data_IF_348872531087
#
_entry.id   IF_348872531087
#
_cell.length_a   1.000
_cell.length_b   1.000
_cell.length_c   1.000
_cell.angle_alpha   90.00
_cell.angle_beta   90.00
_cell.angle_gamma   90.00
#
_symmetry.space_group_name_H-M   'P 1'
#
loop_
_entity.id
_entity.type
_entity.pdbx_description
1 polymer ?
#
# COMPACT_ATOMS: atom_id res chain seq x y z
N UNK A 1 -50.82 -3.59 -33.91
CA UNK A 1 -50.74 -4.48 -35.33
C UNK A 1 -49.51 -5.11 -35.54
N UNK A 2 -49.05 -6.11 -35.86
CA UNK A 2 -49.12 -7.97 -35.98
C UNK A 2 -47.94 -8.12 -36.00
N UNK A 3 -48.18 -9.48 -35.33
CA UNK A 3 -48.18 -11.15 -35.38
C UNK A 3 -47.14 -11.73 -36.10
N UNK A 4 -46.29 -12.25 -34.74
CA UNK A 4 -46.26 -13.53 -34.68
C UNK A 4 -45.17 -14.34 -36.41
N UNK A 5 -44.15 -15.23 -35.46
CA UNK A 5 -44.13 -16.40 -36.05
C UNK A 5 -42.87 -17.02 -35.52
N UNK A 6 -42.94 -18.26 -34.50
CA UNK A 6 -42.73 -19.15 -33.87
C UNK A 6 -42.38 -20.10 -34.73
N UNK A 7 -41.44 -20.86 -34.82
CA UNK A 7 -40.84 -22.34 -35.23
C UNK A 7 -40.18 -22.67 -34.50
N UNK A 8 -40.70 -23.96 -34.11
CA UNK A 8 -39.78 -25.20 -33.14
C UNK A 8 -39.35 -26.34 -34.65
N UNK A 9 -37.87 -26.59 -34.65
CA UNK A 9 -37.85 -27.98 -34.96
C UNK A 9 -37.33 -28.98 -34.42
N UNK A 10 -37.56 -29.92 -33.52
CA UNK A 10 -36.74 -30.96 -32.64
C UNK A 10 -36.34 -31.94 -34.15
N UNK A 11 -35.39 -32.65 -34.17
CA UNK A 11 -34.92 -34.14 -34.28
C UNK A 11 -33.63 -34.23 -34.55
N UNK A 12 -33.04 -34.92 -33.55
CA UNK A 12 -33.14 -36.65 -33.41
C UNK A 12 -31.88 -37.23 -33.24
N UNK A 13 -31.56 -37.73 -32.06
CA UNK A 13 -30.19 -38.90 -31.75
C UNK A 13 -29.80 -40.00 -32.83
N UNK A 14 -28.88 -40.21 -32.69
CA UNK A 14 -28.25 -41.18 -33.28
C UNK A 14 -26.71 -41.91 -31.78
N UNK A 15 -26.82 -42.86 -31.82
CA UNK A 15 -26.04 -43.97 -30.94
C UNK A 15 -25.34 -44.48 -31.94
N UNK A 16 -23.90 -44.21 -31.70
CA UNK A 16 -23.07 -45.34 -32.49
C UNK A 16 -21.88 -46.09 -31.27
N UNK A 17 -21.75 -47.11 -30.94
CA UNK A 17 -21.13 -48.02 -29.95
C UNK A 17 -19.63 -48.16 -31.13
N UNK A 18 -18.33 -47.73 -30.74
CA UNK A 18 -17.63 -48.52 -31.41
C UNK A 18 -16.52 -48.94 -30.58
N UNK A 19 -16.50 -50.25 -29.97
CA UNK A 19 -15.15 -50.74 -29.27
C UNK A 19 -14.17 -51.11 -30.11
N UNK A 20 -12.98 -50.06 -29.87
CA UNK A 20 -11.53 -50.92 -30.83
C UNK A 20 -10.07 -50.66 -29.77
N UNK A 21 -9.64 -51.64 -29.22
CA UNK A 21 -8.66 -51.60 -28.56
C UNK A 21 -7.13 -51.02 -29.13
N UNK A 22 -6.03 -50.87 -28.11
CA UNK A 22 -4.98 -50.33 -28.09
C UNK A 22 -3.96 -49.44 -28.50
N UNK A 23 -3.24 -49.31 -27.49
CA UNK A 23 -1.80 -48.64 -28.33
C UNK A 23 -1.27 -47.49 -27.25
N UNK A 24 -0.71 -48.04 -26.12
CA UNK A 24 0.57 -47.47 -25.39
C UNK A 24 1.06 -45.71 -25.67
N UNK A 25 0.57 -45.11 -24.74
CA UNK A 25 1.46 -44.46 -24.00
C UNK A 25 2.00 -42.93 -24.76
N UNK A 26 1.59 -42.37 -24.08
CA UNK A 26 1.60 -41.05 -24.18
C UNK A 26 1.12 -40.06 -23.13
N UNK A 27 2.04 -40.00 -22.44
CA UNK A 27 2.00 -38.98 -20.93
C UNK A 27 1.71 -37.35 -21.35
N UNK A 28 0.51 -36.80 -21.66
CA UNK A 28 0.43 -35.79 -22.01
C UNK A 28 0.17 -35.12 -20.41
N UNK A 29 1.61 -34.39 -20.34
CA UNK A 29 1.72 -33.73 -18.82
C UNK A 29 -0.09 -33.00 -19.47
N UNK A 30 -0.80 -33.41 -18.58
CA UNK A 30 -2.25 -32.41 -18.11
C UNK A 30 -2.08 -30.96 -17.38
N UNK A 31 -1.63 -30.00 -17.91
CA UNK A 31 -1.77 -28.97 -17.33
C UNK A 31 -3.34 -28.74 -16.63
N UNK A 32 -3.39 -28.90 -15.67
CA UNK A 32 -4.56 -28.85 -14.95
C UNK A 32 -4.50 -27.24 -15.15
N UNK A 33 -5.60 -26.66 -15.74
CA UNK A 33 -6.61 -25.20 -16.18
C UNK A 33 -7.12 -24.86 -14.89
N UNK A 34 -6.43 -25.40 -13.62
CA UNK A 34 -7.44 -25.06 -12.59
C UNK A 34 -7.79 -23.44 -12.84
N UNK A 35 -9.22 -23.40 -12.18
CA UNK A 35 -9.79 -21.91 -12.58
C UNK A 35 -8.65 -20.99 -11.02
N UNK A 36 -8.31 -19.97 -11.59
CA UNK A 36 -6.87 -18.71 -10.23
C UNK A 36 -7.89 -18.83 -9.79
N UNK A 37 -7.36 -18.20 -8.17
CA UNK A 37 -8.32 -18.46 -6.93
C UNK A 37 -7.47 -16.71 -6.90
N UNK A 38 -8.77 -15.88 -7.36
CA UNK A 38 -9.17 -14.66 -7.18
C UNK A 38 -8.39 -14.15 -5.82
N UNK A 39 -7.74 -13.18 -5.64
CA UNK A 39 -7.17 -12.21 -4.81
C UNK A 39 -7.66 -11.05 -4.68
N UNK A 40 -8.13 -10.07 -3.70
CA UNK A 40 -8.54 -8.72 -3.62
C UNK A 40 -7.33 -7.62 -3.13
N UNK A 41 -6.52 -7.34 -3.46
CA UNK A 41 -5.53 -6.22 -3.01
C UNK A 41 -6.11 -4.82 -3.24
N UNK A 42 -6.30 -4.41 -2.00
CA UNK A 42 -6.62 -2.21 -2.11
C UNK A 42 -5.31 -1.97 -0.97
N UNK A 43 -4.45 -0.85 -2.18
CA UNK A 43 -3.66 -0.36 -2.07
C UNK A 43 -3.92 1.14 -0.81
N UNK A 44 -2.60 1.36 -0.56
CA UNK A 44 -3.02 2.84 0.79
C UNK A 44 -3.21 4.20 0.04
N UNK A 45 -3.01 4.05 -1.52
CA UNK A 45 -2.61 5.45 -2.52
C UNK A 45 -3.02 4.65 -3.42
N UNK A 46 -2.96 5.69 -4.23
CA UNK A 46 -2.95 5.38 -6.03
C UNK A 46 -2.00 4.43 -6.30
N UNK A 47 -1.45 3.73 -7.67
CA UNK A 47 -0.32 2.95 -7.77
C UNK A 47 1.12 4.15 -8.33
N UNK A 48 2.21 3.53 -7.30
CA UNK A 48 3.22 4.28 -7.62
C UNK A 48 4.35 3.05 -7.18
N UNK A 49 5.96 3.66 -7.39
CA UNK A 49 6.86 3.17 -7.20
C UNK A 49 6.80 2.20 -6.34
N UNK A 50 6.17 2.23 -4.78
CA UNK A 50 6.20 1.06 -3.87
C UNK A 50 5.51 0.25 -3.74
N UNK A 51 4.82 0.24 -5.31
CA UNK A 51 3.93 -0.99 -5.38
C UNK A 51 4.50 -1.79 -6.75
N UNK A 52 5.22 -1.65 -7.10
CA UNK A 52 5.71 -1.56 -8.45
C UNK A 52 6.26 -3.46 -8.60
N UNK A 53 6.56 -3.75 -7.43
CA UNK A 53 6.64 -5.43 -7.27
C UNK A 53 5.29 -6.37 -7.45
N UNK A 54 4.40 -5.70 -7.37
CA UNK A 54 2.71 -6.53 -7.34
C UNK A 54 2.79 -6.18 -9.01
N UNK A 55 3.03 -5.58 -9.69
CA UNK A 55 3.25 -4.88 -11.33
C UNK A 55 4.26 -6.06 -11.66
N UNK A 56 5.44 -6.30 -11.17
CA UNK A 56 6.48 -7.26 -11.41
C UNK A 56 6.11 -8.85 -11.40
N UNK A 57 5.31 -9.22 -10.18
CA UNK A 57 4.88 -10.20 -10.02
C UNK A 57 3.51 -10.92 -10.94
N UNK A 58 2.92 -9.56 -11.06
CA UNK A 58 2.16 -9.84 -12.24
C UNK A 58 2.15 -10.29 -13.73
N UNK A 59 3.14 -9.20 -14.21
CA UNK A 59 3.84 -9.27 -15.39
C UNK A 59 4.45 -10.73 -15.87
N UNK A 60 4.91 -11.14 -14.43
CA UNK A 60 5.81 -12.14 -14.77
C UNK A 60 5.24 -13.23 -15.06
N UNK A 61 4.02 -13.30 -14.51
CA UNK A 61 3.42 -14.34 -14.55
C UNK A 61 3.64 -15.29 -12.76
N UNK A 62 4.05 -14.69 -11.72
CA UNK A 62 4.09 -15.23 -10.46
C UNK A 62 3.07 -15.34 -9.84
N UNK A 63 1.80 -14.73 -9.68
CA UNK A 63 1.08 -14.99 -9.26
C UNK A 63 0.21 -16.16 -9.80
N UNK A 64 0.02 -15.90 -11.59
CA UNK A 64 -0.62 -17.12 -11.85
C UNK A 64 0.07 -18.62 -11.92
N UNK A 65 1.56 -18.73 -11.78
CA UNK A 65 2.16 -19.85 -10.91
C UNK A 65 1.90 -20.66 -9.96
N UNK A 66 1.20 -19.49 -8.68
CA UNK A 66 1.12 -19.79 -7.83
C UNK A 66 -0.29 -20.19 -7.78
N UNK A 67 -1.31 -20.34 -8.81
CA UNK A 67 -2.38 -20.63 -8.95
C UNK A 67 -3.50 -19.16 -8.32
N UNK A 68 -3.13 -18.09 -8.56
CA UNK A 68 -3.33 -16.63 -8.31
C UNK A 68 -3.56 -15.71 -9.28
N UNK A 69 -5.41 -15.06 -9.00
CA UNK A 69 -5.63 -14.33 -9.65
C UNK A 69 -5.33 -12.72 -8.96
N UNK A 70 -4.41 -11.89 -9.15
CA UNK A 70 -4.87 -10.94 -7.97
C UNK A 70 -5.54 -9.53 -8.92
N UNK A 71 -6.50 -8.73 -8.22
CA UNK A 71 -7.40 -7.88 -8.53
C UNK A 71 -6.78 -6.34 -7.15
N UNK A 72 -5.97 -5.52 -8.32
CA UNK A 72 -5.19 -3.87 -7.25
C UNK A 72 -6.33 -3.44 -7.74
N UNK A 73 -7.14 -3.07 -6.21
CA UNK A 73 -8.20 -2.11 -5.55
C UNK A 73 -7.32 -1.14 -5.21
N UNK A 74 -8.44 0.33 -5.62
CA UNK A 74 -7.74 1.40 -4.87
C UNK A 74 -8.58 2.15 -4.02
N UNK A 75 -8.12 2.79 -3.07
CA UNK A 75 -8.70 3.19 -1.85
C UNK A 75 -9.81 4.19 -2.17
N UNK A 76 -10.69 5.04 -2.00
CA UNK A 76 -11.51 6.35 -1.51
C UNK A 76 -10.70 7.10 -0.69
N UNK A 77 -10.57 6.85 0.18
CA UNK A 77 -9.63 7.16 1.31
C UNK A 77 -8.62 6.72 2.44
N UNK A 78 -7.64 6.80 3.09
CA UNK A 78 -6.32 6.31 3.96
C UNK A 78 -7.00 5.32 4.40
N UNK A 79 -8.34 5.35 5.19
CA UNK A 79 -9.14 3.77 6.38
C UNK A 79 -9.65 2.79 5.14
N UNK A 80 -9.65 2.90 4.14
CA UNK A 80 -10.29 2.13 3.06
C UNK A 80 -10.07 0.71 3.84
N UNK A 81 -8.58 0.69 3.09
CA UNK A 81 -7.63 -0.74 3.01
C UNK A 81 -7.57 -1.17 4.53
N UNK A 82 -7.48 -0.84 5.72
CA UNK A 82 -8.00 -1.32 7.41
C UNK A 82 -9.39 -1.86 7.53
N UNK A 83 -10.45 -1.07 6.82
CA UNK A 83 -11.90 -0.93 6.77
C UNK A 83 -12.59 -2.71 5.99
N UNK A 84 -11.95 -2.49 4.97
CA UNK A 84 -12.22 -3.31 3.79
C UNK A 84 -11.67 -4.59 4.25
N UNK A 85 -10.59 -5.05 4.70
CA UNK A 85 -9.88 -5.92 4.98
C UNK A 85 -10.50 -6.83 5.93
N UNK A 86 -10.86 -5.70 7.30
CA UNK A 86 -11.63 -6.12 8.48
C UNK A 86 -13.07 -6.75 8.11
N UNK A 87 -13.58 -6.18 7.29
CA UNK A 87 -14.80 -6.94 6.84
C UNK A 87 -14.71 -7.44 6.14
N UNK A 88 -13.70 -8.06 5.56
CA UNK A 88 -14.07 -9.09 4.44
C UNK A 88 -14.36 -8.68 3.06
N UNK A 89 -13.83 -7.76 2.87
CA UNK A 89 -14.31 -6.96 1.24
C UNK A 89 -13.05 -7.37 0.81
N UNK A 90 -11.71 -6.81 0.84
CA UNK A 90 -10.70 -7.18 0.34
C UNK A 90 -9.83 -8.45 1.29
N UNK A 91 -9.00 -8.86 0.43
CA UNK A 91 -8.46 -9.91 1.26
C UNK A 91 -7.10 -9.26 1.70
N UNK A 92 -6.49 -8.75 1.15
CA UNK A 92 -5.04 -7.66 1.57
C UNK A 92 -5.53 -6.16 1.77
N UNK A 93 -4.80 -5.74 2.89
CA UNK A 93 -4.86 -4.10 2.08
C UNK A 93 -3.51 -3.70 2.84
N UNK A 94 -3.21 -2.36 1.81
CA UNK A 94 -1.61 -2.34 2.39
C UNK A 94 -2.11 -1.09 3.00
N UNK A 95 -1.19 -1.13 4.35
CA UNK A 95 -1.65 0.13 5.51
C UNK A 95 -0.29 0.40 6.62
N UNK A 96 -0.61 1.53 7.28
CA UNK A 96 0.42 1.61 8.30
C UNK A 96 0.26 1.31 9.67
N UNK A 97 1.90 1.27 10.53
CA UNK A 97 1.90 0.39 11.61
C UNK A 97 1.44 1.08 12.44
N UNK A 98 1.21 2.08 12.52
CA UNK A 98 0.92 3.01 14.27
C UNK A 98 -0.69 3.17 14.27
N UNK A 99 -0.91 3.15 13.13
CA UNK A 99 -2.77 3.23 12.83
C UNK A 99 -3.34 1.72 12.78
N UNK A 100 -2.46 0.81 12.62
CA UNK A 100 -2.84 -0.19 12.82
C UNK A 100 -3.10 -0.81 14.39
N UNK A 101 -2.07 -0.15 15.01
CA UNK A 101 -1.68 -0.49 16.68
C UNK A 101 -2.77 0.05 17.11
N UNK A 102 -3.34 1.32 16.43
CA UNK A 102 -4.40 2.40 17.66
C UNK A 102 -5.65 1.70 16.97
N UNK A 103 -5.87 1.45 15.68
CA UNK A 103 -7.52 0.57 15.59
C UNK A 103 -7.38 -0.41 16.51
N UNK A 104 -6.56 -1.47 16.43
CA UNK A 104 -6.52 -2.41 17.04
C UNK A 104 -6.46 -2.62 18.68
N UNK A 105 -5.74 -1.54 19.46
CA UNK A 105 -5.83 -1.47 20.85
C UNK A 105 -7.08 -1.02 21.42
N UNK A 106 -7.16 0.30 20.35
CA UNK A 106 -8.67 1.13 20.79
C UNK A 106 -10.00 0.73 20.57
N UNK A 107 -10.27 0.02 19.13
CA UNK A 107 -11.50 -0.20 18.62
C UNK A 107 -11.46 -2.11 18.40
N UNK A 108 -10.17 -2.69 18.76
CA UNK A 108 -10.40 -4.15 18.51
C UNK A 108 -10.60 -4.17 16.95
N UNK A 109 -10.61 -3.66 16.37
CA UNK A 109 -10.27 -4.03 14.63
C UNK A 109 -9.78 -5.43 14.46
N UNK A 110 -10.23 -6.24 13.49
CA UNK A 110 -10.28 -7.66 13.65
C UNK A 110 -9.04 -7.43 12.51
N UNK A 111 -7.88 -7.32 12.46
CA UNK A 111 -6.80 -7.38 11.51
C UNK A 111 -5.91 -7.98 12.10
N UNK A 112 -4.92 -8.84 11.17
CA UNK A 112 -3.55 -9.05 11.49
C UNK A 112 -2.28 -8.40 9.79
N UNK A 113 -1.15 -8.50 10.39
CA UNK A 113 -0.44 -8.17 9.55
C UNK A 113 0.18 -9.30 9.01
N UNK A 114 1.03 -9.50 7.54
CA UNK A 114 1.60 -10.22 7.21
C UNK A 114 2.59 -10.12 6.85
N UNK A 115 3.40 -8.99 6.49
CA UNK A 115 4.50 -8.74 5.97
C UNK A 115 4.65 -7.23 5.92
N UNK A 116 5.89 -6.44 6.27
CA UNK A 116 6.26 -5.03 6.54
C UNK A 116 7.02 -4.85 4.90
N UNK A 117 6.16 -3.94 3.76
CA UNK A 117 6.61 -3.39 2.96
C UNK A 117 7.53 -3.10 3.05
N UNK A 118 7.92 -1.76 3.53
CA UNK A 118 8.68 -0.87 3.72
C UNK A 118 9.39 -0.43 5.32
N UNK A 119 10.43 -1.35 5.73
CA UNK A 119 10.79 -1.61 6.80
C UNK A 119 11.08 -0.30 7.72
N UNK A 120 11.25 1.13 7.33
CA UNK A 120 11.72 2.27 7.46
C UNK A 120 10.50 2.96 7.34
N UNK A 121 10.63 4.58 8.32
CA UNK A 121 9.96 5.59 8.10
C UNK A 121 10.01 6.09 6.59
N UNK A 122 9.26 6.57 6.00
CA UNK A 122 9.14 7.59 4.53
C UNK A 122 7.95 9.13 5.11
N UNK A 123 7.65 8.98 6.21
CA UNK A 123 6.32 10.11 6.55
C UNK A 123 7.11 11.19 6.56
N UNK A 124 6.53 12.69 6.38
CA UNK A 124 7.75 13.84 6.53
C UNK A 124 6.37 14.69 6.98
N UNK A 125 6.95 15.93 7.43
CA UNK A 125 6.23 16.99 7.80
C UNK A 125 6.78 18.03 6.38
N UNK A 126 6.13 18.69 4.96
CA UNK A 126 6.57 19.08 4.10
C UNK A 126 5.76 19.84 4.14
N UNK A 127 7.13 21.54 3.77
CA UNK A 127 6.29 22.44 3.52
C UNK A 127 7.03 23.38 1.91
N UNK A 128 6.32 24.02 1.43
CA UNK A 128 6.75 25.24 0.40
C UNK A 128 8.02 25.78 0.73
N UNK A 129 9.81 25.66 0.43
CA UNK A 129 10.31 26.61 1.15
C UNK A 129 10.55 28.05 1.05
N UNK A 130 9.14 28.67 0.22
CA UNK A 130 8.90 29.88 0.78
C UNK A 130 8.30 30.42 1.59
N UNK A 131 7.76 29.61 2.62
CA UNK A 131 7.01 29.41 3.93
C UNK A 131 8.54 29.19 4.79
N UNK A 132 9.34 28.99 4.55
CA UNK A 132 10.35 28.92 5.81
C UNK A 132 10.22 28.36 6.75
N UNK A 133 9.18 26.58 6.53
CA UNK A 133 8.96 25.99 8.28
C UNK A 133 10.09 24.99 8.14
N UNK A 134 11.01 24.86 8.95
CA UNK A 134 12.28 23.88 8.48
C UNK A 134 12.07 23.34 10.22
N UNK A 135 11.97 23.89 11.41
CA UNK A 135 11.92 22.96 12.64
C UNK A 135 10.74 23.35 13.13
N UNK A 136 10.31 22.21 14.18
CA UNK A 136 8.88 22.40 14.85
C UNK A 136 8.24 23.33 15.44
N UNK A 137 9.02 24.58 15.54
CA UNK A 137 8.78 25.88 16.13
C UNK A 137 8.49 26.78 15.23
N UNK A 138 8.41 26.38 14.10
CA UNK A 138 8.19 27.16 13.03
C UNK A 138 6.60 26.66 12.51
N UNK A 139 6.02 25.31 12.90
CA UNK A 139 4.80 25.00 13.05
C UNK A 139 3.63 25.81 13.77
N UNK A 140 4.55 26.48 15.05
CA UNK A 140 3.77 27.15 15.37
C UNK A 140 2.96 28.17 15.23
N UNK A 141 1.45 28.07 15.07
CA UNK A 141 0.58 29.11 15.14
C UNK A 141 0.16 28.67 13.19
N UNK A 142 0.47 27.86 12.55
CA UNK A 142 0.02 27.18 10.94
C UNK A 142 -0.39 26.55 11.24
N UNK A 143 -1.53 26.02 9.36
CA UNK A 143 -2.11 25.43 9.25
C UNK A 143 -1.68 24.39 8.51
N UNK A 144 -1.93 22.92 8.99
CA UNK A 144 -1.15 21.75 8.75
C UNK A 144 -1.99 20.85 8.39
N UNK A 145 -2.04 20.25 7.12
CA UNK A 145 -2.77 19.62 6.25
C UNK A 145 -2.26 18.01 6.39
N UNK A 146 -3.34 17.26 6.71
CA UNK A 146 -3.07 15.69 6.96
C UNK A 146 -4.28 14.71 6.20
N UNK A 147 -4.14 13.83 5.89
CA UNK A 147 -4.58 12.30 4.84
C UNK A 147 -5.41 12.02 6.21
N UNK A 148 -5.85 12.84 7.35
CA UNK A 148 -7.17 12.02 8.31
C UNK A 148 -6.50 10.71 9.20
N UNK A 149 -5.43 10.35 9.30
CA UNK A 149 -4.86 9.43 9.93
C UNK A 149 -4.51 9.91 11.21
N UNK A 150 -4.74 9.07 12.52
CA UNK A 150 -4.65 9.27 13.99
C UNK A 150 -2.93 9.28 13.87
N UNK A 151 -2.21 8.69 13.38
CA UNK A 151 -0.64 8.55 13.36
C UNK A 151 -0.54 10.14 13.25
N UNK A 152 -1.32 10.59 12.14
CA UNK A 152 -0.52 12.43 11.47
C UNK A 152 -1.04 13.15 12.99
N UNK A 153 -1.78 12.91 13.79
CA UNK A 153 -1.96 14.20 14.78
C UNK A 153 -1.35 13.41 16.14
N UNK A 154 -0.67 12.44 16.40
CA UNK A 154 0.03 11.97 17.29
C UNK A 154 1.99 12.20 16.74
N UNK A 155 2.34 11.87 15.35
CA UNK A 155 3.68 12.50 14.81
C UNK A 155 3.63 13.95 15.06
N UNK A 156 3.00 14.41 14.53
CA UNK A 156 2.86 16.51 14.86
C UNK A 156 3.26 17.06 16.28
N UNK A 157 2.10 16.08 16.64
CA UNK A 157 2.32 16.40 18.26
C UNK A 157 3.27 16.19 19.12
N UNK A 158 3.73 14.92 18.85
CA UNK A 158 5.28 14.37 19.13
C UNK A 158 6.84 15.16 18.64
N UNK A 159 6.36 15.63 17.47
CA UNK A 159 7.21 17.06 16.71
C UNK A 159 6.92 18.44 17.78
N UNK A 160 6.28 18.78 17.97
CA UNK A 160 5.70 20.18 18.62
C UNK A 160 6.03 19.91 19.67
N UNK A 161 5.78 18.95 21.20
CA UNK A 161 6.67 18.33 22.20
C UNK A 161 7.80 18.90 22.34
N UNK A 162 8.71 18.36 21.53
CA UNK A 162 10.33 19.07 21.49
C UNK A 162 10.71 20.40 21.79
N UNK A 163 10.01 20.99 21.28
CA UNK A 163 9.71 22.64 21.41
C UNK A 163 8.78 23.26 23.06
N UNK A 164 8.44 22.54 23.43
CA UNK A 164 7.35 22.71 24.49
C UNK A 164 6.31 23.60 23.56
N UNK A 165 5.40 23.16 22.88
CA UNK A 165 4.43 23.08 22.05
C UNK A 165 3.42 22.23 22.08
N UNK A 166 2.42 22.31 21.91
CA UNK A 166 0.66 21.43 21.34
C UNK A 166 0.27 21.66 20.29
N UNK A 167 -0.46 20.35 20.16
CA UNK A 167 -1.53 20.70 19.37
C UNK A 167 -2.67 22.07 19.14
N UNK A 168 -2.64 22.36 20.67
CA UNK A 168 -3.44 23.04 20.93
C UNK A 168 -2.80 24.84 19.91
N UNK A 169 -1.33 24.37 19.36
CA UNK A 169 -0.63 25.96 18.96
C UNK A 169 -0.58 25.57 17.53
N UNK A 170 -1.21 24.82 16.55
CA UNK A 170 -1.27 24.75 15.52
C UNK A 170 -3.06 24.23 14.76
N UNK A 171 -3.38 24.32 13.62
CA UNK A 171 -4.22 24.09 12.95
C UNK A 171 -4.36 22.83 12.11
N UNK A 172 -5.02 21.58 12.35
CA UNK A 172 -5.16 20.20 11.93
C UNK A 172 -5.83 20.60 10.84
N UNK A 173 -6.16 20.06 9.69
CA UNK A 173 -6.77 20.11 8.80
C UNK A 173 -6.87 18.73 7.78
N UNK A 174 -7.99 17.80 7.80
CA UNK A 174 -7.96 16.69 7.34
C UNK A 174 -8.18 16.85 5.77
N UNK A 175 -7.36 16.64 5.00
CA UNK A 175 -7.19 17.34 3.52
C UNK A 175 -7.29 15.86 1.99
N UNK A 176 -7.29 14.71 3.31
CA UNK A 176 -7.46 13.75 2.63
C UNK A 176 -6.18 13.47 1.53
N UNK A 177 -5.90 12.64 0.39
CA UNK A 177 -5.30 12.26 -0.53
C UNK A 177 -5.23 14.24 -1.33
N UNK A 178 -5.59 15.08 -1.15
CA UNK A 178 -4.93 16.20 -1.50
C UNK A 178 -3.83 17.16 -1.10
N UNK A 179 -2.57 16.12 -0.36
CA UNK A 179 -1.27 16.84 0.59
C UNK A 179 -0.70 17.86 -0.34
N UNK A 180 -0.23 17.28 -1.34
CA UNK A 180 0.23 18.42 -2.42
C UNK A 180 -0.51 19.39 -3.02
N UNK A 181 -1.84 19.65 -3.59
CA UNK A 181 -2.52 20.59 -4.23
C UNK A 181 -2.47 21.09 -2.86
N UNK A 182 -3.42 21.31 -1.73
CA UNK A 182 -3.78 21.81 -0.46
C UNK A 182 -2.46 23.04 -0.05
N UNK A 183 -1.39 22.22 -0.36
CA UNK A 183 -0.02 23.22 -0.06
C UNK A 183 0.55 23.96 -1.13
N UNK A 184 0.32 23.62 -2.44
CA UNK A 184 0.77 24.62 -3.58
C UNK A 184 -0.55 25.06 -4.24
N UNK A 185 -1.41 25.56 -3.30
CA UNK A 185 -2.92 26.42 -3.74
C UNK A 185 -2.74 27.35 -2.46
N UNK A 186 -2.14 27.17 -1.06
CA UNK A 186 -1.51 27.84 -0.11
C UNK A 186 -3.04 27.62 0.91
N UNK A 187 -3.80 26.67 0.64
CA UNK A 187 -4.92 26.39 1.99
C UNK A 187 -4.01 25.55 3.09
N UNK A 188 -3.03 25.06 3.31
CA UNK A 188 -2.34 24.74 4.29
C UNK A 188 -1.03 25.21 4.05
N UNK A 189 -0.06 25.56 5.10
CA UNK A 189 1.20 26.00 5.29
C UNK A 189 2.37 24.91 5.20
N UNK A 190 1.95 23.88 5.44
CA UNK A 190 2.96 22.44 5.86
C UNK A 190 1.87 21.23 5.75
N UNK A 191 1.99 20.20 5.38
CA UNK A 191 1.65 18.85 5.26
C UNK A 191 2.03 17.90 6.09
N UNK A 192 1.44 16.87 6.81
CA UNK A 192 2.35 15.67 7.27
C UNK A 192 1.41 14.44 6.41
N UNK A 193 2.38 13.69 6.44
CA UNK A 193 2.14 12.31 5.67
C UNK A 193 2.36 12.10 4.10
N UNK A 194 3.05 13.39 3.55
CA UNK A 194 3.37 13.01 2.30
C UNK A 194 4.84 12.72 2.78
N UNK A 195 5.33 11.15 1.60
CA UNK A 195 6.61 10.83 1.77
C UNK A 195 7.61 11.50 0.91
N UNK A 196 8.74 11.13 1.75
CA UNK A 196 10.30 11.59 1.28
C UNK A 196 10.19 10.83 -0.64
N UNK A 197 9.71 9.70 -0.51
CA UNK A 197 10.27 8.94 -1.74
C UNK A 197 9.34 9.43 -2.86
N UNK A 198 8.13 10.07 -2.76
CA UNK A 198 7.40 10.40 -3.86
C UNK A 198 6.80 11.80 -4.17
N UNK A 199 6.01 12.65 -3.30
CA UNK A 199 5.51 14.12 -3.39
C UNK A 199 6.26 15.03 -3.03
N UNK A 200 7.94 14.57 -2.31
CA UNK A 200 9.07 15.81 -2.61
C UNK A 200 9.54 15.50 -3.64
N UNK A 201 10.04 14.57 -4.97
CA UNK A 201 10.05 14.41 -6.07
C UNK A 201 9.33 15.09 -6.96
N UNK A 202 8.07 14.75 -6.40
CA UNK A 202 6.55 15.22 -7.47
C UNK A 202 6.26 16.59 -7.29
N UNK A 203 6.80 17.47 -6.20
CA UNK A 203 6.71 18.83 -6.04
C UNK A 203 7.90 19.70 -6.77
N UNK A 204 8.94 18.84 -6.78
CA UNK A 204 10.41 19.30 -7.28
C UNK A 204 10.18 19.28 -8.85
N UNK A 205 9.45 17.76 -9.66
CA UNK A 205 9.20 18.03 -10.75
C UNK A 205 8.23 19.31 -11.19
N UNK A 206 7.60 19.41 -10.33
CA UNK A 206 6.19 20.38 -10.79
C UNK A 206 6.99 21.98 -10.73
N UNK A 207 8.70 22.01 -10.08
CA UNK A 207 9.38 23.20 -10.27
C UNK A 207 9.05 24.06 -8.87
N UNK A 208 8.67 23.40 -7.63
CA UNK A 208 8.25 23.69 -6.36
C UNK A 208 9.65 23.22 -5.40
N UNK A 209 10.29 24.35 -4.56
CA UNK A 209 11.71 23.81 -4.06
C UNK A 209 10.34 23.84 -2.58
N UNK A 210 10.73 22.54 -1.85
CA UNK A 210 10.37 22.57 -1.08
C UNK A 210 11.29 22.24 0.49
N UNK A 211 11.42 22.12 1.58
CA UNK A 211 11.24 21.82 2.61
C UNK A 211 11.13 20.77 3.47
N UNK A 212 11.46 20.09 4.60
CA UNK A 212 10.95 18.68 5.05
C UNK A 212 11.93 18.30 6.27
N UNK A 213 10.88 17.87 7.14
CA UNK A 213 11.35 17.28 8.30
C UNK A 213 10.81 15.83 9.16
N UNK A 214 12.42 14.87 9.03
CA UNK A 214 11.85 13.67 9.18
C UNK A 214 11.16 13.41 10.52
N UNK A 215 9.89 13.03 10.95
CA UNK A 215 9.34 12.66 12.17
C UNK A 215 10.61 11.85 13.17
N UNK A 216 11.18 10.91 12.75
CA UNK A 216 12.05 10.35 13.84
C UNK A 216 13.29 11.35 14.34
N UNK A 217 13.60 12.43 13.96
CA UNK A 217 14.73 13.53 14.46
C UNK A 217 13.93 14.11 15.43
N UNK A 218 12.02 13.96 16.12
CA UNK A 218 11.42 14.31 16.99
C UNK A 218 11.18 13.60 17.49
N UNK A 219 11.84 12.07 17.78
CA UNK A 219 11.48 11.06 19.20
C UNK A 219 10.30 10.44 18.63
N UNK A 220 9.62 10.23 17.54
CA UNK A 220 9.20 9.23 16.50
C UNK A 220 10.16 7.55 16.61
N UNK A 221 9.68 6.66 17.11
CA UNK A 221 10.32 5.43 16.83
C UNK A 221 10.91 5.09 15.53
N UNK A 222 11.61 3.96 14.79
CA UNK A 222 11.56 3.63 13.49
C UNK A 222 10.38 2.82 14.08
N UNK A 223 9.27 2.74 12.50
CA UNK A 223 8.20 2.17 12.23
C UNK A 223 8.26 1.37 11.24
N UNK A 224 7.70 0.48 10.55
CA UNK A 224 7.50 0.21 9.51
C UNK A 224 6.00 1.13 8.51
N UNK A 225 6.68 1.65 7.73
CA UNK A 225 6.08 2.52 6.96
C UNK A 225 5.00 2.17 5.98
N UNK A 226 4.79 0.72 5.41
CA UNK A 226 4.03 0.10 4.76
C UNK A 226 4.16 -1.10 5.01
N UNK A 227 2.62 -1.60 5.31
CA UNK A 227 2.61 -3.25 5.67
C UNK A 227 1.40 -3.42 4.48
N UNK A 228 1.62 -4.82 4.80
CA UNK A 228 0.39 -5.69 4.08
C UNK A 228 -0.80 -6.24 5.61
N UNK A 229 -2.15 -5.74 5.17
CA UNK A 229 -2.86 -6.43 6.29
C UNK A 229 -4.06 -7.10 5.88
N UNK A 230 -4.84 -8.33 6.72
CA UNK A 230 -5.66 -9.03 6.68
C UNK A 230 -6.66 -8.74 7.52
N UNK A 231 -8.12 -9.65 7.14
CA UNK A 231 -8.92 -10.11 8.35
C UNK A 231 -8.34 -10.85 9.10
N UNK A 232 -8.70 -11.29 10.40
CA UNK A 232 -8.19 -12.15 11.23
C UNK A 232 -8.99 -13.76 10.30
N UNK A 233 -10.61 -13.80 10.82
CA UNK A 233 -10.60 -14.90 10.06
C UNK A 233 -10.47 -15.00 8.62
N UNK A 234 -10.02 -13.84 7.61
CA UNK A 234 -9.59 -14.02 6.30
C UNK A 234 -8.28 -15.32 6.76
N UNK A 235 -7.35 -14.69 7.57
CA UNK A 235 -6.34 -15.34 7.81
C UNK A 235 -6.23 -16.78 7.82
N UNK A 236 -7.16 -16.98 9.29
CA UNK A 236 -7.47 -18.12 9.65
C UNK A 236 -7.77 -19.38 8.45
N UNK A 237 -8.98 -19.07 7.55
CA UNK A 237 -9.35 -19.32 6.37
C UNK A 237 -8.74 -19.51 5.14
N UNK A 238 -8.06 -18.93 5.59
CA UNK A 238 -6.97 -18.87 4.01
C UNK A 238 -5.67 -18.54 3.53
N UNK A 239 -5.30 -18.94 5.03
CA UNK A 239 -3.58 -19.09 5.29
C UNK A 239 -2.49 -19.60 3.91
N UNK A 240 -3.02 -20.38 3.81
CA UNK A 240 -2.32 -20.97 1.90
C UNK A 240 -2.11 -19.86 0.76
N UNK A 241 -3.50 -19.50 0.52
CA UNK A 241 -3.89 -18.55 -0.67
C UNK A 241 -2.95 -17.29 -0.17
N UNK A 242 -2.64 -16.63 1.02
CA UNK A 242 -1.83 -15.63 1.57
C UNK A 242 -0.33 -16.09 1.45
N UNK A 243 0.24 -17.17 1.98
CA UNK A 243 1.40 -17.53 1.63
C UNK A 243 2.13 -17.76 -0.05
N UNK A 244 0.99 -18.34 -0.44
CA UNK A 244 1.42 -18.21 -2.13
C UNK A 244 1.34 -16.65 -2.73
N UNK A 245 0.42 -15.78 -2.13
CA UNK A 245 0.71 -14.93 -2.87
C UNK A 245 2.19 -13.89 -2.06
N UNK A 246 2.14 -14.04 -0.74
CA UNK A 246 3.62 -13.77 -0.59
C UNK A 246 4.82 -14.34 -1.06
N UNK A 247 4.50 -15.20 -1.44
CA UNK A 247 5.76 -15.75 -2.51
C UNK A 247 5.97 -15.31 -3.38
N UNK A 248 4.78 -15.10 -4.32
CA UNK A 248 4.82 -14.69 -5.83
C UNK A 248 5.14 -12.90 -5.63
N UNK A 249 4.73 -12.28 -4.49
CA UNK A 249 5.63 -10.52 -4.08
C UNK A 249 6.83 -10.52 -3.66
N UNK A 250 7.39 -11.94 -3.32
CA UNK A 250 8.72 -11.67 -3.18
C UNK A 250 9.76 -12.16 -4.41
N UNK A 251 9.55 -12.73 -5.18
CA UNK A 251 9.72 -12.96 -6.40
C UNK A 251 10.07 -11.52 -7.24
N UNK A 252 8.62 -10.94 -7.43
CA UNK A 252 8.50 -9.69 -7.80
C UNK A 252 9.56 -8.61 -7.69
N UNK A 253 9.41 -8.64 -5.88
CA UNK A 253 10.77 -7.56 -5.24
C UNK A 253 12.33 -8.23 -5.71
N UNK A 254 12.39 -9.20 -6.09
CA UNK A 254 13.72 -9.62 -6.32
C UNK A 254 13.91 -9.43 -7.63
N UNK A 255 13.18 -9.60 -8.49
CA UNK A 255 12.97 -8.67 -9.71
C UNK A 255 13.24 -7.14 -9.58
N UNK A 256 12.48 -6.33 -9.21
CA UNK A 256 12.10 -5.10 -8.88
C UNK A 256 13.70 -4.53 -8.57
N UNK A 257 14.01 -5.25 -7.36
CA UNK A 257 15.18 -5.21 -7.37
C UNK A 257 16.52 -5.00 -7.83
N UNK A 258 16.50 -6.16 -8.94
CA UNK A 258 17.58 -6.81 -9.61
C UNK A 258 17.33 -5.46 -11.24
N UNK A 259 16.31 -5.54 -11.56
CA UNK A 259 16.20 -4.36 -12.57
C UNK A 259 15.25 -3.15 -12.52
N UNK A 260 15.37 -2.25 -11.67
CA UNK A 260 14.78 -1.35 -11.41
C UNK A 260 13.71 -0.13 -12.59
N UNK A 261 14.62 -0.35 -13.49
CA UNK A 261 14.63 0.05 -14.68
C UNK A 261 12.62 -0.82 -15.87
N UNK A 262 13.54 -2.16 -15.36
CA UNK A 262 12.04 -2.72 -16.13
C UNK A 262 11.15 -2.71 -15.01
N UNK A 263 11.00 -2.52 -13.85
CA UNK A 263 9.86 -2.22 -12.80
C UNK A 263 9.09 -0.98 -13.01
N UNK A 264 10.37 -0.02 -13.42
CA UNK A 264 9.14 1.14 -13.56
C UNK A 264 8.83 1.09 -15.08
N UNK A 265 9.17 0.44 -16.12
CA UNK A 265 8.50 0.14 -17.27
C UNK A 265 7.25 -0.50 -17.60
N UNK A 266 7.42 -1.77 -16.44
CA UNK A 266 6.22 -2.16 -15.73
C UNK A 266 4.99 -1.58 -15.32
N UNK A 267 5.10 -1.02 -14.27
CA UNK A 267 4.60 0.25 -13.46
C UNK A 267 3.90 1.31 -14.23
N UNK A 268 5.04 1.79 -15.40
CA UNK A 268 4.06 3.06 -16.45
C UNK A 268 3.15 2.51 -17.35
N UNK A 269 3.74 1.04 -17.90
CA UNK A 269 2.88 0.27 -18.51
C UNK A 269 1.17 0.09 -18.17
N UNK A 270 1.41 -0.38 -16.79
CA UNK A 270 0.17 -0.54 -16.16
C UNK A 270 -0.82 0.57 -15.17
N UNK A 271 0.04 1.46 -15.50
CA UNK A 271 -0.49 2.99 -14.87
C UNK A 271 -2.02 3.70 -15.30
N UNK A 272 -3.36 3.95 -14.33
CA UNK A 272 -4.20 4.72 -14.99
C UNK A 272 -3.94 6.25 -15.09
N UNK A 273 -3.71 6.17 -16.57
CA UNK A 273 -3.35 7.63 -17.33
C UNK A 273 -4.34 8.34 -17.26
N UNK A 274 -6.00 8.53 -17.31
CA UNK A 274 -6.72 9.16 -17.04
C UNK A 274 -7.19 9.67 -15.69
N UNK A 275 -6.54 9.21 -14.48
CA UNK A 275 -7.02 9.12 -12.96
C UNK A 275 -5.54 9.33 -12.19
N UNK A 276 -4.83 8.70 -12.57
CA UNK A 276 -3.69 8.91 -11.37
C UNK A 276 -1.86 8.50 -12.14
N UNK A 277 -2.06 9.45 -13.26
CA UNK A 277 -0.93 9.18 -14.45
C UNK A 277 0.42 9.68 -13.67
N UNK A 278 1.59 8.84 -13.85
CA UNK A 278 2.98 8.80 -13.14
C UNK A 278 3.61 9.20 -13.77
N UNK A 279 4.33 10.05 -12.73
CA UNK A 279 5.85 10.45 -13.60
C UNK A 279 7.23 9.76 -13.79
N UNK A 280 7.83 9.48 -14.77
CA UNK A 280 8.79 8.81 -14.91
C UNK A 280 10.64 8.84 -14.14
N UNK A 281 10.27 10.28 -14.05
CA UNK A 281 11.13 10.90 -13.50
C UNK A 281 11.15 10.89 -11.29
N UNK A 282 9.90 11.29 -11.45
CA UNK A 282 9.66 10.57 -9.92
C UNK A 282 9.78 9.44 -9.45
N UNK A 283 9.21 8.51 -10.20
CA UNK A 283 9.12 7.26 -9.82
C UNK A 283 10.34 6.39 -9.98
N UNK A 284 11.43 7.08 -10.58
CA UNK A 284 12.34 6.19 -10.87
C UNK A 284 13.78 6.76 -9.29
N UNK A 285 13.00 8.20 -9.12
CA UNK A 285 13.29 8.68 -7.60
C UNK A 285 13.17 8.33 -6.62
N UNK A 286 11.99 7.78 -6.78
CA UNK A 286 11.18 6.91 -5.83
C UNK A 286 11.94 5.82 -5.47
N UNK A 287 12.61 4.77 -6.38
CA UNK A 287 13.39 3.50 -6.00
C UNK A 287 14.51 3.99 -5.38
N UNK A 288 15.19 4.49 -5.61
CA UNK A 288 16.47 5.30 -5.14
C UNK A 288 16.21 5.55 -3.61
N UNK A 289 15.14 5.63 -3.30
CA UNK A 289 14.50 5.77 -2.07
C UNK A 289 14.34 4.16 -1.25
N UNK A 290 13.27 4.13 -1.60
CA UNK A 290 12.60 2.91 -1.56
C UNK A 290 13.63 1.49 -1.43
N UNK A 291 13.96 1.23 -2.17
CA UNK A 291 14.45 -0.62 -2.51
C UNK A 291 15.68 -0.69 -0.89
N UNK A 292 16.52 0.50 -1.14
CA UNK A 292 17.54 0.39 0.08
C UNK A 292 16.25 0.14 1.34
N UNK A 293 15.31 0.30 1.33
CA UNK A 293 14.52 0.62 3.31
C UNK A 293 13.66 -0.61 2.66
N UNK A 294 13.07 -1.42 1.62
CA UNK A 294 12.24 -2.25 1.53
C UNK A 294 12.78 -3.47 1.72
N UNK A 295 14.13 -3.57 2.01
CA UNK A 295 15.04 -4.97 2.08
C UNK A 295 16.22 -4.40 2.78
N UNK A 296 16.79 -4.71 3.50
CA UNK A 296 18.02 -4.65 4.22
C UNK A 296 19.17 -6.02 4.75
N UNK A 297 20.00 -6.00 5.12
CA UNK A 297 20.88 -6.95 5.40
C UNK A 297 20.29 -7.77 6.28
N UNK A 298 19.71 -6.75 7.58
CA UNK A 298 18.98 -7.79 8.45
C UNK A 298 17.79 -7.73 8.41
N UNK A 299 16.88 -7.21 7.76
CA UNK A 299 15.38 -7.18 7.42
C UNK A 299 15.16 -7.36 6.72
N UNK A 300 14.81 -8.81 5.81
CA UNK A 300 14.81 -9.75 4.35
C UNK A 300 12.93 -8.58 4.12
N UNK A 301 12.97 -8.81 2.80
CA UNK A 301 11.19 -7.85 2.52
C UNK A 301 10.23 -8.85 2.98
N UNK A 302 9.13 -8.05 3.51
CA UNK A 302 8.41 -8.58 4.42
C UNK A 302 8.27 -9.39 5.52
N UNK A 303 9.79 -9.16 6.17
CA UNK A 303 9.78 -9.74 7.57
C UNK A 303 9.40 -8.37 8.21
N UNK A 304 9.37 -8.90 9.42
CA UNK A 304 9.00 -8.27 10.74
C UNK A 304 9.77 -8.82 11.92
N UNK A 305 10.22 -7.62 12.67
CA UNK A 305 10.99 -7.72 14.30
C UNK A 305 9.79 -7.66 15.20
N UNK A 306 9.74 -8.10 16.15
CA UNK A 306 9.09 -8.05 17.53
C UNK A 306 9.28 -6.66 18.33
N UNK A 307 10.58 -6.51 18.44
CA UNK A 307 11.36 -5.26 18.82
C UNK A 307 10.65 -3.68 18.50
N UNK A 308 10.79 -4.25 16.87
CA UNK A 308 9.83 -3.01 15.94
C UNK A 308 8.54 -2.28 16.66
N UNK A 309 7.98 -3.84 16.98
CA UNK A 309 6.28 -3.54 17.04
C UNK A 309 6.33 -3.13 19.07
N UNK A 310 7.43 -3.83 19.63
CA UNK A 310 7.20 -3.13 20.95
C UNK A 310 7.59 -1.95 21.28
N UNK A 311 8.91 -1.14 20.53
CA UNK A 311 9.11 -0.31 20.49
C UNK A 311 7.65 1.13 20.32
N UNK A 312 7.02 0.66 19.28
CA UNK A 312 5.83 1.36 18.45
C UNK A 312 4.84 1.07 19.71
N UNK A 313 4.25 0.19 20.19
CA UNK A 313 3.45 0.32 21.12
C UNK A 313 3.49 0.73 22.36
N UNK A 314 5.06 0.83 23.09
CA UNK A 314 5.72 1.32 24.32
C UNK A 314 5.45 2.96 24.01
N UNK A 315 5.92 3.37 23.01
CA UNK A 315 5.95 4.58 22.54
C UNK A 315 4.33 5.34 22.20
N UNK A 316 3.40 4.65 21.68
CA UNK A 316 1.95 5.39 21.57
C UNK A 316 1.00 5.13 22.69
N UNK A 317 2.06 4.06 23.91
CA UNK A 317 1.25 3.98 25.00
C UNK A 317 1.64 5.29 26.01
N UNK A 318 2.82 5.90 25.46
CA UNK A 318 4.07 7.13 26.58
C UNK A 318 2.99 8.37 26.13
N UNK A 319 2.98 8.34 24.74
CA UNK A 319 2.13 9.57 24.43
C UNK A 319 0.60 9.45 24.36
N UNK A 320 0.01 8.75 25.28
CA UNK A 320 -1.24 8.03 25.36
C UNK A 320 -2.64 8.07 24.32
N UNK A 321 -1.92 7.68 23.27
CA UNK A 321 -2.64 7.05 22.13
C UNK A 321 -2.91 5.73 22.41
N UNK A 322 -2.71 5.01 23.23
CA UNK A 322 -3.47 3.96 23.56
C UNK A 322 -3.47 3.70 25.23
N UNK A 323 -3.89 2.39 25.63
CA UNK A 323 -4.26 2.24 27.39
C UNK A 323 -3.09 0.90 27.08
N UNK A 324 -2.43 1.26 28.43
CA UNK A 324 -1.72 -0.04 29.04
C UNK A 324 -2.02 -1.24 28.76
#
# INVERSE_FOLDING_TARGET
MMKQKLALLLTALLLLTGCSSGGSGDTADGQDDGELETIDVVLDWYPNAVHAFLYEAEEKGYFAEEGLQVNILFPSNASDPLTMTAAGRADIGFYYQEDTIIAKANEDVPVKVLGAVVQQPISIVCALAEKNIKTPEDLIGKTIGYSGTRFGEVAVGQMLETVGATLDDVELIDVGFDLMSAMTTGNVDATFGCFINHEVPALEEEGFAVDYMEVMDYGVPNYYALMLVTGEDQLEANRDKYTRFLRACQKGFADMQADPEEALGLLLANQDEENFPLTASVERRSFDVLLPIMETADAPFLSQDVSVWQENIDWLQKVGMIDA
#
